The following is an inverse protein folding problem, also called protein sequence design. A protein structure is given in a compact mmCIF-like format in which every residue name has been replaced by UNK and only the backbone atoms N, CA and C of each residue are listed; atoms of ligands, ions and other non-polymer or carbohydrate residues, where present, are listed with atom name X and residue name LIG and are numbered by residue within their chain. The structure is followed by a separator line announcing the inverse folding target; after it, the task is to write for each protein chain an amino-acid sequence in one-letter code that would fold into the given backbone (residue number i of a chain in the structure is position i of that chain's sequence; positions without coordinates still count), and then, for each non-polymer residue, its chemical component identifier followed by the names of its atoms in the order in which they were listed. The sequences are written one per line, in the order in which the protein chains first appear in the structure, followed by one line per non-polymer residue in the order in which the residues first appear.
data_IF_684110452124
#
_entry.id   IF_684110452124
#
_cell.length_a   1.000
_cell.length_b   1.000
_cell.length_c   1.000
_cell.angle_alpha   90.00
_cell.angle_beta   90.00
_cell.angle_gamma   90.00
#
_symmetry.space_group_name_H-M   'P 1'
#
loop_
_entity.id
_entity.type
_entity.pdbx_description
1 polymer ?
#
# COMPACT_ATOMS: atom_id res chain seq x y z
N UNK A 1 -3.81 11.08 -0.90
CA UNK A 1 -2.29 11.31 -1.42
C UNK A 1 -1.76 10.17 -2.28
N UNK A 2 -1.46 10.32 -3.56
CA UNK A 2 -0.87 9.49 -4.63
C UNK A 2 -0.08 8.48 -3.87
N UNK A 3 0.26 7.60 -4.48
CA UNK A 3 1.54 6.48 -4.32
C UNK A 3 2.49 7.16 -4.52
N UNK A 4 4.12 7.49 -3.85
CA UNK A 4 5.21 7.70 -4.56
C UNK A 4 5.36 6.62 -4.47
N UNK A 5 5.90 6.16 -5.67
CA UNK A 5 6.47 4.45 -6.04
C UNK A 5 8.15 5.12 -6.75
N UNK A 6 8.89 4.54 -6.87
CA UNK A 6 9.92 4.29 -7.38
C UNK A 6 10.60 3.75 -8.00
N UNK A 7 11.08 3.34 -8.95
CA UNK A 7 11.81 2.13 -9.79
C UNK A 7 13.28 1.60 -9.28
N UNK A 8 13.35 2.57 -8.37
CA UNK A 8 15.04 2.51 -7.88
C UNK A 8 15.16 1.12 -6.56
N UNK A 9 13.75 0.91 -6.17
CA UNK A 9 13.98 -0.37 -5.50
C UNK A 9 12.22 -1.13 -5.63
N UNK A 10 12.69 -2.50 -5.18
CA UNK A 10 10.89 -3.20 -5.42
C UNK A 10 9.72 -2.44 -5.03
N UNK A 11 8.84 -2.55 -5.92
CA UNK A 11 7.44 -1.53 -5.45
C UNK A 11 6.54 -2.70 -4.66
N UNK A 12 7.24 -3.25 -4.10
CA UNK A 12 6.55 -4.52 -2.99
C UNK A 12 6.54 -3.67 -1.79
N UNK A 13 8.04 -3.57 -1.28
CA UNK A 13 8.70 -3.16 -0.41
C UNK A 13 8.13 -1.63 -0.14
N UNK A 14 8.46 -0.87 -1.19
CA UNK A 14 7.50 0.43 -0.88
C UNK A 14 6.29 0.80 -0.47
N UNK A 15 5.21 -0.45 -0.95
CA UNK A 15 3.84 -0.33 -1.07
C UNK A 15 3.80 -0.68 1.63
N UNK A 16 4.72 -1.77 2.06
CA UNK A 16 4.96 -2.04 3.03
C UNK A 16 4.99 -0.61 3.63
N UNK A 17 6.04 -0.23 3.32
CA UNK A 17 6.72 0.79 4.19
C UNK A 17 5.50 1.58 4.38
N UNK A 18 4.45 2.48 3.25
CA UNK A 18 3.53 3.54 3.26
C UNK A 18 2.72 2.52 3.75
N UNK A 19 1.87 1.47 4.23
CA UNK A 19 1.01 1.00 4.74
C UNK A 19 0.85 0.80 5.96
N UNK A 20 2.48 0.80 6.36
CA UNK A 20 3.07 0.61 7.70
C UNK A 20 2.85 2.15 8.44
N UNK A 21 3.36 3.10 7.53
CA UNK A 21 3.29 4.38 7.96
C UNK A 21 1.46 4.97 8.08
N UNK A 22 1.18 4.72 7.29
CA UNK A 22 -0.56 4.73 7.60
C UNK A 22 -0.89 4.19 8.93
N UNK A 23 -1.00 3.02 9.07
CA UNK A 23 -0.76 2.88 10.46
C UNK A 23 -0.72 3.55 11.33
N UNK A 24 0.62 4.08 11.62
CA UNK A 24 1.27 4.62 12.30
C UNK A 24 0.39 6.00 12.63
N UNK A 25 -0.19 6.56 11.67
CA UNK A 25 -0.42 7.82 11.92
C UNK A 25 -1.94 7.88 11.83
N UNK A 26 -2.38 6.03 12.29
CA UNK A 26 -3.84 6.43 12.37
C UNK A 26 -4.84 6.28 11.04
N UNK A 27 -4.13 6.60 10.19
CA UNK A 27 -5.30 6.40 9.03
C UNK A 27 -6.07 4.97 8.64
N UNK A 28 -5.30 3.92 9.10
CA UNK A 28 -5.88 2.66 9.28
C UNK A 28 -5.67 2.61 10.90
N UNK A 29 -6.62 2.55 11.46
CA UNK A 29 -6.88 2.66 13.08
C UNK A 29 -7.01 1.26 13.13
N UNK A 30 -6.86 0.97 14.59
CA UNK A 30 -6.53 -0.44 14.97
C UNK A 30 -8.26 -1.33 14.85
N UNK A 31 -8.48 -2.13 14.60
CA UNK A 31 -10.30 -3.21 14.39
C UNK A 31 -10.68 -2.38 13.12
N UNK A 32 -10.08 -1.58 12.44
CA UNK A 32 -10.47 -1.41 11.15
C UNK A 32 -10.28 -2.01 9.75
N UNK A 33 -11.67 -2.59 9.23
CA UNK A 33 -11.03 -2.59 7.56
C UNK A 33 -10.30 -2.42 6.84
N UNK A 34 -9.06 -3.05 6.59
CA UNK A 34 -8.49 -2.17 5.03
C UNK A 34 -9.03 -2.34 3.74
N UNK A 35 -8.44 -1.85 2.78
CA UNK A 35 -9.43 -1.34 1.64
C UNK A 35 -8.65 -3.26 1.18
N UNK A 36 -9.36 -3.83 -0.04
CA UNK A 36 -9.00 -5.26 -0.44
C UNK A 36 -7.54 -4.70 -1.38
N UNK A 37 -7.21 -5.93 -1.55
CA UNK A 37 -5.30 -6.16 -2.61
C UNK A 37 -6.24 -5.48 -4.09
N UNK A 38 -7.23 -5.44 -4.58
CA UNK A 38 -7.81 -4.98 -5.88
C UNK A 38 -7.92 -3.21 -5.37
N UNK A 39 -8.37 -2.89 -4.54
CA UNK A 39 -8.67 -1.51 -4.73
C UNK A 39 -7.12 -0.76 -4.01
N UNK A 40 -6.68 -1.18 -3.57
CA UNK A 40 -5.19 -0.85 -2.91
C UNK A 40 -3.91 -0.73 -4.24
N UNK A 41 -4.46 -1.61 -5.21
CA UNK A 41 -3.95 -1.67 -6.39
C UNK A 41 -4.44 -1.23 -7.14
N UNK A 42 -5.27 -0.71 -7.15
CA UNK A 42 -6.45 -0.02 -8.37
C UNK A 42 -5.77 1.56 -7.73
N UNK A 43 -5.84 2.18 -6.64
CA UNK A 43 -5.11 3.21 -6.09
C UNK A 43 -3.78 3.47 -6.00
N UNK A 44 -2.55 2.39 -6.02
CA UNK A 44 -1.61 2.44 -6.40
C UNK A 44 -0.94 2.56 -7.36
N UNK A 45 -1.54 2.37 -8.81
CA UNK A 45 -1.83 1.76 -10.46
C UNK A 45 -0.83 0.49 -10.33
N UNK A 46 -0.84 -0.23 -9.36
CA UNK A 46 0.05 -1.29 -9.20
C UNK A 46 -0.34 -2.60 -9.81
N UNK A 47 0.57 -3.57 -10.64
CA UNK A 47 -0.21 -4.72 -10.74
C UNK A 47 -1.07 -5.51 -9.04
N UNK A 48 -1.95 -6.17 -9.53
CA UNK A 48 -2.51 -6.46 -8.31
C UNK A 48 -1.67 -7.96 -7.24
N UNK A 49 -1.22 -8.77 -8.03
CA UNK A 49 0.08 -9.52 -7.51
C UNK A 49 1.20 -8.96 -6.69
N UNK A 50 1.47 -7.46 -7.11
CA UNK A 50 2.77 -7.26 -6.26
C UNK A 50 1.98 -6.05 -5.00
N UNK A 51 0.95 -5.90 -5.19
CA UNK A 51 -0.04 -5.52 -4.08
C UNK A 51 -0.19 -6.80 -2.55
N UNK A 52 -0.29 -7.64 -3.37
CA UNK A 52 -0.68 -9.01 -2.66
C UNK A 52 0.28 -9.55 -2.36
N UNK A 53 1.83 -9.18 -2.70
CA UNK A 53 3.40 -9.72 -1.66
C UNK A 53 3.43 -8.46 -1.30
N UNK A 54 2.87 -7.20 -1.04
CA UNK A 54 3.32 -6.41 -0.28
C UNK A 54 2.26 -6.56 1.18
#
# INVERSE_FOLDING_TARGET
MPWDLKSDRPIYTQLIEQIELRIFSGQYPPGAKLPSVRDLAQDASVNPNTMQRA
#
